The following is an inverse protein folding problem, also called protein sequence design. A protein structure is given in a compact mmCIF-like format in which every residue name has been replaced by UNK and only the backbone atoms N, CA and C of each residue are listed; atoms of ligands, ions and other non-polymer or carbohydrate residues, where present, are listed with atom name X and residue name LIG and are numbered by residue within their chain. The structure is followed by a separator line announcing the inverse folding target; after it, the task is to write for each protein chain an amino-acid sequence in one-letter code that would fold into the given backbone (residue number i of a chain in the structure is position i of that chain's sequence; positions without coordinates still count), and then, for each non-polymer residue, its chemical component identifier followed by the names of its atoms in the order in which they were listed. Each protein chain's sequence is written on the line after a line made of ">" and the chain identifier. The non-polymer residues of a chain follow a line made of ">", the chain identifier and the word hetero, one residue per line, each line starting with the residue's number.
data_IF_745811584186
#
_entry.id   IF_745811584186
#
_cell.length_a   1.000
_cell.length_b   1.000
_cell.length_c   1.000
_cell.angle_alpha   90.00
_cell.angle_beta   90.00
_cell.angle_gamma   90.00
#
_symmetry.space_group_name_H-M   'P 1'
#
loop_
_entity.id
_entity.type
_entity.pdbx_description
1 polymer ?
#
# COMPACT_ATOMS: atom_id res chain seq x y z
N UNK A 1 -58.76 55.87 12.64
CA UNK A 1 -58.82 56.17 11.24
C UNK A 1 -56.94 56.14 10.93
N UNK A 2 -56.84 55.63 9.67
CA UNK A 2 -55.67 55.73 9.10
C UNK A 2 -56.08 56.88 7.95
N UNK A 3 -54.97 57.67 7.09
CA UNK A 3 -53.56 57.14 6.97
C UNK A 3 -52.74 58.86 6.81
N UNK A 4 -51.27 58.37 6.78
CA UNK A 4 -51.03 58.65 5.33
C UNK A 4 -49.58 58.42 5.83
N UNK A 5 -48.62 58.02 4.86
CA UNK A 5 -47.03 57.99 4.88
C UNK A 5 -46.33 58.90 4.27
N UNK A 6 -45.56 59.45 4.38
CA UNK A 6 -44.50 59.80 3.26
C UNK A 6 -43.31 59.42 2.74
N UNK A 7 -42.98 59.03 1.21
CA UNK A 7 -42.35 58.74 0.52
C UNK A 7 -40.50 59.24 0.69
N UNK A 8 -39.68 58.75 0.41
CA UNK A 8 -38.04 59.45 0.26
C UNK A 8 -37.38 58.51 -0.60
N UNK A 9 -36.90 59.30 -1.95
CA UNK A 9 -36.49 58.67 -3.23
C UNK A 9 -34.97 59.43 -2.82
N UNK A 10 -33.93 58.54 -2.93
CA UNK A 10 -32.66 58.40 -3.18
C UNK A 10 -31.92 58.08 -4.40
N UNK A 11 -31.20 58.80 -5.31
CA UNK A 11 -30.26 58.62 -6.13
C UNK A 11 -28.87 59.64 -6.09
N UNK A 12 -27.55 58.50 -6.09
CA UNK A 12 -26.65 58.94 -6.35
C UNK A 12 -25.39 57.48 -5.98
N UNK A 13 -24.56 57.50 -6.18
CA UNK A 13 -23.58 57.87 -7.55
C UNK A 13 -22.49 57.00 -7.58
N UNK A 14 -22.06 56.49 -8.18
CA UNK A 14 -20.80 56.04 -8.60
C UNK A 14 -19.84 55.46 -7.24
N UNK A 15 -19.69 53.98 -8.44
CA UNK A 15 -18.82 52.92 -7.87
C UNK A 15 -17.30 52.82 -7.94
N UNK A 16 -16.41 52.86 -7.01
CA UNK A 16 -15.08 53.40 -7.72
C UNK A 16 -14.14 52.07 -6.63
N UNK A 17 -13.54 51.61 -8.23
CA UNK A 17 -12.58 50.56 -7.84
C UNK A 17 -11.39 51.01 -7.34
N UNK A 18 -10.70 50.01 -6.21
CA UNK A 18 -9.18 49.72 -5.73
C UNK A 18 -9.12 48.25 -5.99
N UNK A 19 -7.71 48.64 -6.55
CA UNK A 19 -7.03 47.66 -6.93
C UNK A 19 -6.19 47.51 -5.91
N UNK A 20 -5.61 46.28 -5.02
CA UNK A 20 -4.45 45.93 -4.61
C UNK A 20 -3.82 44.83 -5.07
N UNK A 21 -2.55 45.11 -4.75
CA UNK A 21 -1.54 44.14 -5.49
C UNK A 21 -0.99 43.15 -4.51
N UNK A 22 -0.81 41.84 -5.02
CA UNK A 22 0.11 40.52 -4.98
C UNK A 22 0.96 41.12 -5.40
N UNK A 23 2.21 40.60 -4.85
CA UNK A 23 3.26 40.21 -4.93
C UNK A 23 3.98 39.06 -5.88
N UNK A 24 3.99 38.32 -6.95
CA UNK A 24 4.36 37.04 -7.16
C UNK A 24 5.48 37.09 -7.41
N UNK A 25 6.33 35.83 -6.82
CA UNK A 25 7.61 35.50 -6.65
C UNK A 25 8.07 34.53 -7.87
N UNK A 26 8.99 34.53 -8.47
CA UNK A 26 8.73 33.91 -9.63
C UNK A 26 9.17 32.18 -9.35
N UNK A 27 8.58 31.08 -9.43
CA UNK A 27 8.98 29.40 -9.66
C UNK A 27 10.18 29.30 -10.80
N UNK A 28 10.94 28.92 -10.36
CA UNK A 28 12.14 28.37 -10.93
C UNK A 28 11.48 26.91 -12.13
N UNK A 29 11.87 27.41 -13.40
CA UNK A 29 11.39 26.38 -14.18
C UNK A 29 11.93 25.48 -14.53
N UNK A 30 11.91 24.25 -14.12
CA UNK A 30 12.75 22.92 -14.50
C UNK A 30 12.44 22.55 -15.53
N UNK A 31 13.46 23.06 -16.77
CA UNK A 31 13.80 22.71 -18.62
C UNK A 31 14.17 21.64 -18.59
N UNK A 32 14.12 20.42 -19.20
CA UNK A 32 14.43 19.19 -19.75
C UNK A 32 15.00 17.96 -18.17
N UNK A 33 13.43 17.31 -18.29
CA UNK A 33 14.29 15.64 -17.87
C UNK A 33 13.87 15.15 -18.98
N UNK A 34 14.33 14.07 -19.58
CA UNK A 34 13.83 13.26 -20.44
C UNK A 34 12.21 12.54 -20.29
N UNK A 35 11.37 12.48 -20.77
CA UNK A 35 10.25 11.84 -20.56
C UNK A 35 10.30 10.10 -21.30
N UNK A 36 10.44 9.57 -19.81
CA UNK A 36 10.09 8.04 -20.17
C UNK A 36 8.55 7.94 -20.77
N UNK A 37 8.42 7.37 -21.57
CA UNK A 37 7.47 6.95 -22.08
C UNK A 37 6.89 5.83 -21.16
N UNK A 38 6.25 6.02 -20.01
CA UNK A 38 5.75 4.36 -19.34
C UNK A 38 4.66 3.98 -19.95
N UNK A 39 5.50 2.81 -20.80
CA UNK A 39 4.17 2.00 -21.57
C UNK A 39 3.14 1.92 -20.60
N UNK A 40 1.57 2.33 -20.65
CA UNK A 40 0.77 1.96 -20.15
C UNK A 40 0.39 0.08 -20.21
N UNK A 41 0.49 -0.42 -19.24
CA UNK A 41 0.65 -1.50 -19.10
C UNK A 41 -0.76 -2.13 -18.80
N UNK A 42 -1.21 -3.15 -18.95
CA UNK A 42 -2.39 -3.50 -18.25
C UNK A 42 -2.36 -4.10 -17.07
N UNK A 43 -2.75 -3.66 -15.80
CA UNK A 43 -3.32 -4.72 -14.78
C UNK A 43 -3.87 -5.93 -14.77
N UNK A 44 -3.13 -6.99 -13.51
CA UNK A 44 -3.78 -8.27 -14.38
C UNK A 44 -5.69 -8.30 -14.33
N UNK A 45 -6.36 -7.34 -13.67
CA UNK A 45 -7.44 -7.31 -13.77
C UNK A 45 -8.20 -7.70 -12.26
N UNK A 46 -9.03 -7.21 -11.77
CA UNK A 46 -10.03 -7.54 -10.83
C UNK A 46 -10.50 -9.36 -10.64
N UNK A 47 -10.28 -9.97 -11.81
CA UNK A 47 -10.57 -11.47 -11.80
C UNK A 47 -9.32 -12.31 -12.07
N UNK A 48 -8.49 -13.40 -10.75
CA UNK A 48 -7.70 -14.00 -10.51
C UNK A 48 -7.22 -14.78 -11.33
N UNK A 49 -5.73 -14.24 -11.91
CA UNK A 49 -5.12 -15.01 -13.03
C UNK A 49 -4.91 -16.59 -12.53
N UNK A 50 -4.88 -17.30 -13.65
CA UNK A 50 -4.34 -18.80 -13.34
C UNK A 50 -3.02 -19.15 -12.19
N UNK A 51 -3.13 -19.74 -11.31
CA UNK A 51 -1.98 -20.02 -10.26
C UNK A 51 -1.63 -18.62 -9.32
N UNK A 52 -2.00 -17.79 -9.80
CA UNK A 52 -1.77 -16.35 -8.33
C UNK A 52 -3.00 -17.19 -7.67
N UNK A 53 -2.71 -15.99 -6.36
CA UNK A 53 -3.77 -15.68 -5.62
C UNK A 53 -3.71 -14.47 -4.81
N UNK A 54 -4.91 -14.03 -4.21
CA UNK A 54 -5.53 -12.79 -3.26
C UNK A 54 -4.40 -13.43 -2.10
N UNK A 55 -3.77 -11.99 -1.74
CA UNK A 55 -3.27 -12.35 -0.08
C UNK A 55 -4.12 -11.41 0.75
N UNK A 56 -4.53 -11.96 2.00
CA UNK A 56 -5.40 -11.45 2.81
C UNK A 56 -5.03 -11.42 4.19
N UNK A 57 -5.34 -10.68 5.36
CA UNK A 57 -5.46 -10.64 6.83
C UNK A 57 -7.04 -11.47 6.86
N UNK A 58 -6.35 -12.30 8.13
CA UNK A 58 -7.42 -13.00 8.95
C UNK A 58 -7.65 -12.64 10.39
N UNK A 59 -7.11 -11.23 10.59
CA UNK A 59 -7.34 -11.38 12.04
C UNK A 59 -7.75 -9.71 12.23
N UNK A 60 -8.56 -9.60 12.77
CA UNK A 60 -9.20 -8.15 13.51
C UNK A 60 -7.42 -7.06 13.64
N UNK A 61 -8.02 -6.10 13.52
CA UNK A 61 -9.13 -5.31 12.72
C UNK A 61 -8.48 -5.23 11.31
N UNK A 62 -7.89 -6.13 10.89
CA UNK A 62 -7.36 -5.98 9.42
C UNK A 62 -7.68 -6.90 8.37
N UNK A 63 -9.11 -7.75 9.15
CA UNK A 63 -9.87 -8.88 8.69
C UNK A 63 -10.22 -8.38 7.28
N UNK A 64 -10.14 -8.97 6.09
CA UNK A 64 -10.30 -8.92 5.06
C UNK A 64 -9.61 -7.56 4.43
N UNK A 65 -8.64 -7.22 4.43
CA UNK A 65 -7.26 -6.65 4.18
C UNK A 65 -6.22 -7.12 3.23
N UNK A 66 -6.16 -6.54 1.93
CA UNK A 66 -5.17 -7.62 1.08
C UNK A 66 -4.02 -6.95 0.56
N UNK A 67 -3.09 -7.55 0.55
CA UNK A 67 -2.09 -7.13 0.18
C UNK A 67 -1.88 -6.52 -0.86
N UNK A 68 -1.17 -5.51 -1.21
CA UNK A 68 -0.45 -4.63 -2.33
C UNK A 68 0.19 -3.91 -2.54
N UNK A 69 1.06 -3.19 -3.40
CA UNK A 69 2.20 -3.02 -3.92
C UNK A 69 2.09 -1.24 -3.30
N UNK A 70 2.61 -0.53 -2.92
CA UNK A 70 2.59 0.98 -2.69
C UNK A 70 4.10 1.93 -4.04
N UNK A 71 3.94 2.08 -4.96
CA UNK A 71 2.89 2.27 -5.70
C UNK A 71 2.32 1.33 -6.58
N UNK A 72 0.82 1.04 -6.53
CA UNK A 72 0.02 0.14 -7.33
C UNK A 72 0.77 -0.91 -8.88
N UNK A 73 1.49 -1.72 -8.69
CA UNK A 73 2.34 -2.12 -9.82
C UNK A 73 3.36 -2.22 -9.88
N UNK A 74 4.13 -1.26 -8.52
CA UNK A 74 5.16 -0.85 -9.10
C UNK A 74 6.08 -1.62 -7.97
N UNK A 75 7.59 -1.37 -8.06
CA UNK A 75 8.28 -0.83 -6.75
C UNK A 75 8.08 -0.56 -5.35
N UNK A 76 8.31 -0.90 -4.23
CA UNK A 76 8.09 0.08 -3.20
C UNK A 76 7.26 -1.13 -2.17
N UNK A 77 6.55 -0.64 -0.83
CA UNK A 77 6.43 -0.88 0.10
C UNK A 77 5.09 -1.62 -0.17
N UNK A 78 4.94 -3.01 0.55
CA UNK A 78 3.42 -3.79 0.26
C UNK A 78 2.51 -2.93 2.09
N UNK A 79 1.45 -2.73 1.35
CA UNK A 79 -0.04 -2.62 2.10
C UNK A 79 -0.72 -3.61 2.09
N UNK A 80 -1.47 -3.46 3.89
CA UNK A 80 -2.74 -4.63 3.40
C UNK A 80 -3.78 -3.35 3.51
N UNK A 81 -4.71 -3.41 2.46
CA UNK A 81 -5.34 -2.54 1.81
C UNK A 81 -7.05 -3.29 1.18
N UNK A 82 -7.75 -2.08 1.20
CA UNK A 82 -9.28 -2.99 0.12
C UNK A 82 -8.92 -3.63 -0.26
N UNK A 83 -10.09 -4.49 -0.81
CA UNK A 83 -10.07 -5.45 -1.69
C UNK A 83 -10.29 -5.13 -3.54
N UNK A 84 -10.28 -3.58 -3.42
CA UNK A 84 -10.45 -3.28 -4.79
C UNK A 84 -9.13 -3.01 -5.40
N UNK A 85 -8.26 -3.33 -4.74
CA UNK A 85 -6.59 -2.61 -5.04
C UNK A 85 -5.94 -4.06 -4.96
N UNK A 86 -6.26 -4.68 -4.38
CA UNK A 86 -5.42 -6.31 -3.68
C UNK A 86 -4.60 -7.04 -5.32
N UNK A 87 -3.55 -7.02 -5.10
CA UNK A 87 -2.11 -7.14 -5.59
C UNK A 87 -2.84 -8.97 -5.97
N UNK A 88 -2.15 -10.04 -7.17
CA UNK A 88 -2.19 -11.24 -7.06
C UNK A 88 -0.77 -12.03 -7.24
N UNK A 89 -0.91 -12.96 -6.38
CA UNK A 89 0.45 -13.53 -6.09
C UNK A 89 0.58 -14.64 -6.07
N UNK A 90 1.91 -15.25 -6.11
CA UNK A 90 2.07 -16.71 -6.11
C UNK A 90 3.55 -17.03 -5.70
N UNK A 91 3.80 -18.09 -4.76
CA UNK A 91 5.07 -18.23 -4.27
C UNK A 91 5.96 -19.31 -5.32
N UNK A 92 6.91 -18.79 -6.12
CA UNK A 92 7.69 -19.65 -7.09
C UNK A 92 9.01 -19.66 -6.48
N UNK A 93 9.54 -21.26 -6.46
CA UNK A 93 10.88 -21.29 -5.94
C UNK A 93 11.56 -21.08 -5.31
N UNK A 94 10.52 -20.34 -3.66
CA UNK A 94 10.56 -19.68 -2.69
C UNK A 94 10.40 -18.28 -2.32
N UNK A 95 10.16 -17.66 -3.76
CA UNK A 95 10.66 -16.41 -3.51
C UNK A 95 8.92 -16.23 -3.86
N UNK A 96 8.09 -15.13 -2.89
CA UNK A 96 6.73 -14.31 -3.28
C UNK A 96 7.10 -13.50 -4.31
N UNK A 97 6.07 -13.69 -5.54
CA UNK A 97 6.10 -12.72 -6.41
C UNK A 97 4.73 -12.34 -6.48
N UNK A 98 4.32 -10.90 -7.18
CA UNK A 98 3.20 -9.68 -7.71
C UNK A 98 2.89 -10.01 -8.82
N UNK A 99 2.09 -10.49 -9.59
CA UNK A 99 1.61 -9.96 -11.29
C UNK A 99 1.79 -8.62 -11.09
N UNK A 100 2.44 -7.83 -12.08
CA UNK A 100 2.28 -6.83 -11.88
C UNK A 100 1.50 -5.87 -13.28
N UNK A 101 0.84 -7.07 -14.63
CA UNK A 101 0.54 -6.84 -15.35
C UNK A 101 0.07 -7.91 -16.34
N UNK A 102 -0.93 -8.32 -17.80
CA UNK A 102 -1.14 -8.94 -18.06
C UNK A 102 -0.11 -9.93 -18.98
N UNK A 103 0.83 -8.93 -19.13
CA UNK A 103 1.64 -9.78 -20.19
C UNK A 103 3.07 -11.04 -19.10
N UNK A 104 2.62 -10.94 -18.09
CA UNK A 104 3.44 -11.62 -16.99
C UNK A 104 4.88 -11.14 -16.05
N UNK A 105 4.95 -10.01 -15.99
CA UNK A 105 5.76 -8.92 -15.45
C UNK A 105 5.83 -9.49 -13.71
N UNK A 106 6.65 -9.53 -13.45
CA UNK A 106 6.40 -9.84 -11.67
C UNK A 106 7.49 -8.85 -10.81
N UNK A 107 6.82 -8.46 -9.88
CA UNK A 107 7.92 -7.74 -8.89
C UNK A 107 8.04 -8.73 -7.67
N UNK A 108 9.21 -8.76 -7.39
CA UNK A 108 10.05 -9.86 -5.99
C UNK A 108 9.29 -9.13 -5.07
N UNK A 109 9.24 -10.02 -3.44
CA UNK A 109 9.01 -8.85 -2.34
C UNK A 109 10.36 -10.06 -2.01
N UNK A 110 11.51 -8.73 -1.71
CA UNK A 110 12.65 -8.73 -1.09
C UNK A 110 12.29 -8.57 0.63
N UNK A 111 13.23 -9.05 1.73
CA UNK A 111 13.23 -8.89 2.52
C UNK A 111 14.08 -7.94 3.59
N UNK A 112 14.49 -7.13 4.26
CA UNK A 112 15.39 -6.21 4.64
C UNK A 112 16.16 -7.17 5.85
N UNK A 113 17.73 -7.44 5.74
CA UNK A 113 18.26 -7.83 7.22
C UNK A 113 18.09 -7.40 8.36
N UNK A 114 18.04 -7.81 9.08
CA UNK A 114 17.82 -6.99 10.58
C UNK A 114 18.97 -6.08 11.23
N UNK A 115 18.55 -4.89 11.30
CA UNK A 115 19.53 -3.56 11.74
C UNK A 115 20.70 -4.58 12.65
N UNK A 116 19.72 -4.78 13.75
CA UNK A 116 20.86 -5.65 14.95
C UNK A 116 20.05 -6.73 15.61
N UNK A 117 20.49 -7.46 16.56
CA UNK A 117 19.69 -8.94 17.09
C UNK A 117 18.66 -8.06 17.69
N UNK A 118 18.11 -7.08 18.15
CA UNK A 118 17.29 -6.62 18.95
C UNK A 118 16.58 -6.15 18.45
N UNK A 119 16.12 -6.32 16.67
CA UNK A 119 15.14 -5.95 15.94
C UNK A 119 13.93 -7.05 16.15
N UNK A 120 12.71 -6.07 16.06
CA UNK A 120 11.43 -6.67 16.62
C UNK A 120 10.82 -6.89 14.95
N UNK A 121 10.50 -6.58 13.94
CA UNK A 121 9.97 -6.52 12.55
C UNK A 121 11.16 -6.50 11.89
N UNK A 122 11.10 -7.35 10.31
CA UNK A 122 11.81 -6.87 9.11
C UNK A 122 10.93 -5.94 8.30
N UNK A 123 11.14 -5.38 7.38
CA UNK A 123 10.58 -4.42 6.63
C UNK A 123 10.46 -5.11 5.17
N UNK A 124 9.70 -5.29 4.69
CA UNK A 124 9.42 -5.83 2.99
C UNK A 124 9.24 -5.09 1.97
N UNK A 125 9.87 -5.20 0.85
CA UNK A 125 9.62 -4.41 -0.12
C UNK A 125 9.72 -4.93 -1.91
N UNK A 126 8.86 -4.60 -2.58
CA UNK A 126 8.81 -4.98 -4.35
C UNK A 126 9.62 -4.67 -4.71
N UNK A 127 10.35 -5.54 -5.28
CA UNK A 127 11.37 -5.32 -6.34
C UNK A 127 11.26 -5.62 -7.63
N UNK A 128 12.13 -5.02 -8.66
CA UNK A 128 12.66 -6.02 -10.11
C UNK A 128 13.59 -7.13 -9.97
N UNK A 129 14.20 -6.91 -9.01
CA UNK A 129 15.12 -8.11 -8.44
C UNK A 129 14.72 -8.84 -7.24
N UNK A 130 15.13 -9.86 -7.12
CA UNK A 130 14.89 -10.98 -6.14
C UNK A 130 16.19 -10.93 -5.28
N UNK A 131 16.14 -10.64 -4.33
CA UNK A 131 17.24 -10.60 -2.84
C UNK A 131 17.29 -12.40 -2.53
N UNK A 132 18.11 -12.75 -1.70
CA UNK A 132 18.85 -14.18 -1.23
C UNK A 132 18.33 -13.96 0.25
N UNK A 133 17.81 -13.12 0.86
CA UNK A 133 17.38 -13.52 2.13
C UNK A 133 15.69 -14.21 2.73
N UNK A 134 16.16 -15.20 3.11
CA UNK A 134 15.21 -15.74 3.39
C UNK A 134 14.22 -16.62 2.39
N UNK A 135 13.47 -17.07 2.33
CA UNK A 135 12.67 -17.96 1.89
C UNK A 135 10.62 -18.12 2.20
N UNK A 136 9.87 -17.99 1.48
CA UNK A 136 8.52 -17.70 1.01
C UNK A 136 8.15 -19.56 1.30
N UNK A 137 7.16 -19.30 1.93
CA UNK A 137 6.04 -20.86 2.07
C UNK A 137 4.84 -20.78 1.73
N UNK A 138 3.51 -21.83 1.29
CA UNK A 138 2.98 -22.08 1.95
C UNK A 138 2.51 -23.04 2.75
N UNK A 139 2.00 -22.96 3.77
CA UNK A 139 1.91 -24.14 5.68
C UNK A 139 0.45 -23.57 5.36
N UNK A 140 -0.63 -24.88 4.58
CA UNK A 140 -1.87 -24.65 4.56
C UNK A 140 -1.84 -23.52 4.07
N UNK A 141 -3.03 -22.20 4.59
CA UNK A 141 -2.97 -20.74 3.48
C UNK A 141 -2.65 -19.86 4.27
N UNK A 142 -1.67 -20.24 5.36
CA UNK A 142 -0.86 -18.99 5.30
C UNK A 142 0.38 -19.20 4.83
N UNK A 143 0.63 -17.74 4.67
CA UNK A 143 2.30 -17.07 3.92
C UNK A 143 3.03 -17.46 5.29
N UNK A 144 4.14 -18.40 4.71
CA UNK A 144 5.34 -18.22 6.20
C UNK A 144 7.07 -17.69 5.25
N UNK A 145 7.19 -16.72 6.09
CA UNK A 145 8.57 -16.54 5.81
C UNK A 145 9.79 -17.34 6.83
N UNK A 146 11.13 -17.83 6.36
CA UNK A 146 11.98 -18.10 7.28
C UNK A 146 13.36 -17.86 6.83
N UNK A 147 14.61 -17.79 7.58
CA UNK A 147 15.68 -17.93 7.20
C UNK A 147 16.30 -18.59 7.87
N UNK A 148 17.76 -19.07 7.84
CA UNK A 148 18.19 -19.80 8.29
C UNK A 148 18.91 -19.59 9.29
N UNK A 149 19.11 -18.02 9.75
CA UNK A 149 19.80 -17.14 10.21
C UNK A 149 19.26 -16.51 11.57
N UNK A 150 17.66 -16.85 11.70
CA UNK A 150 16.65 -16.20 12.48
C UNK A 150 16.08 -17.44 13.01
N UNK A 151 15.99 -17.80 13.62
CA UNK A 151 14.76 -18.40 14.56
C UNK A 151 13.46 -18.17 15.14
N UNK A 152 12.43 -18.26 14.51
CA UNK A 152 11.16 -17.50 14.82
C UNK A 152 10.24 -18.64 15.61
N UNK A 153 9.63 -18.09 17.04
CA UNK A 153 8.11 -18.93 17.44
C UNK A 153 6.94 -18.89 16.34
N UNK A 154 7.30 -18.48 15.24
CA UNK A 154 5.75 -18.58 14.01
C UNK A 154 6.18 -17.56 12.94
N UNK A 155 6.86 -18.90 12.22
CA UNK A 155 6.55 -18.39 10.84
C UNK A 155 6.10 -17.54 9.67
N UNK A 156 5.02 -17.75 10.35
CA UNK A 156 3.45 -17.31 9.65
C UNK A 156 3.34 -16.31 10.64
N UNK A 157 3.90 -15.58 11.29
CA UNK A 157 3.81 -14.45 12.16
C UNK A 157 4.29 -13.43 11.33
N UNK A 158 3.45 -11.99 10.99
CA UNK A 158 3.15 -10.87 10.60
C UNK A 158 2.70 -9.55 11.27
N UNK A 159 3.36 -8.13 10.74
CA UNK A 159 2.69 -7.28 11.78
C UNK A 159 2.17 -6.04 10.41
N UNK A 160 0.88 -5.54 10.62
CA UNK A 160 0.66 -4.73 9.81
C UNK A 160 0.44 -3.17 10.82
N UNK A 161 1.29 -2.18 10.55
CA UNK A 161 1.96 -1.33 11.20
C UNK A 161 1.38 0.00 10.85
N UNK A 162 1.48 1.24 11.29
CA UNK A 162 1.17 2.87 10.47
C UNK A 162 1.48 2.80 9.51
N UNK A 163 0.38 3.17 8.56
CA UNK A 163 0.13 3.45 7.00
C UNK A 163 -0.65 2.41 6.52
N UNK A 164 -1.29 0.98 7.24
CA UNK A 164 -0.84 -0.71 7.05
C UNK A 164 0.24 -0.82 6.08
N UNK A 165 1.25 -0.32 6.49
CA UNK A 165 2.97 -0.68 6.08
C UNK A 165 2.68 -2.71 6.38
N UNK A 166 3.56 -3.80 5.89
CA UNK A 166 3.47 -4.92 6.02
C UNK A 166 4.96 -5.09 6.61
N UNK A 167 5.24 -5.72 7.39
CA UNK A 167 6.49 -6.49 8.34
C UNK A 167 6.44 -7.75 8.68
N UNK A 168 7.29 -8.67 8.81
CA UNK A 168 8.07 -10.00 9.07
C UNK A 168 7.90 -9.62 10.88
N UNK A 169 7.32 -10.21 11.21
CA UNK A 169 7.02 -10.54 13.17
C UNK A 169 8.23 -11.25 13.33
N UNK A 170 9.56 -10.28 14.21
CA UNK A 170 10.54 -11.09 14.54
C UNK A 170 10.06 -11.83 16.30
N UNK A 171 9.41 -10.84 16.79
CA UNK A 171 8.89 -11.09 18.26
C UNK A 171 7.61 -12.07 18.36
N UNK A 172 7.41 -12.56 19.71
CA UNK A 172 6.13 -13.23 20.40
C UNK A 172 4.91 -12.46 19.64
N UNK A 173 4.12 -13.56 18.98
CA UNK A 173 3.10 -12.95 18.25
C UNK A 173 1.71 -12.59 19.71
N UNK A 174 1.15 -11.47 19.57
CA UNK A 174 0.04 -11.34 20.00
C UNK A 174 0.40 -11.52 21.77
N UNK A 175 1.56 -10.97 22.14
CA UNK A 175 2.07 -10.55 23.25
C UNK A 175 3.02 -9.40 23.38
N UNK A 176 3.87 -9.00 22.56
CA UNK A 176 5.07 -8.41 22.51
C UNK A 176 4.61 -7.33 21.38
N UNK A 177 3.83 -7.24 20.90
CA UNK A 177 3.53 -6.42 19.69
C UNK A 177 4.11 -4.96 19.60
N UNK A 178 5.12 -4.84 18.61
CA UNK A 178 5.20 -3.16 18.50
C UNK A 178 4.56 -2.22 18.71
N UNK A 179 4.91 -1.04 19.03
CA UNK A 179 3.74 0.07 19.40
C UNK A 179 3.82 0.43 18.09
N UNK A 180 2.30 0.95 17.54
CA UNK A 180 1.78 1.35 16.75
C UNK A 180 1.69 -0.03 15.21
N UNK A 181 1.76 -1.17 15.47
CA UNK A 181 1.13 -2.21 14.85
C UNK A 181 0.33 -3.12 15.12
N UNK A 182 -0.11 -3.86 14.59
CA UNK A 182 -0.90 -5.30 15.43
C UNK A 182 -0.57 -6.47 14.59
N UNK A 183 -0.25 -7.44 15.52
CA UNK A 183 0.18 -8.67 14.93
C UNK A 183 -1.38 -9.28 14.12
N UNK A 184 -0.63 -10.04 12.92
CA UNK A 184 -2.01 -10.63 11.39
C UNK A 184 -1.00 -12.41 11.40
N UNK A 185 -2.18 -12.84 11.16
CA UNK A 185 -1.62 -13.92 9.80
C UNK A 185 -1.85 -13.58 8.56
N UNK A 186 -1.43 -13.63 7.27
CA UNK A 186 -1.97 -13.71 6.26
C UNK A 186 -2.28 -14.34 5.39
N UNK A 187 -3.29 -14.71 4.66
CA UNK A 187 -3.48 -16.20 4.07
C UNK A 187 -3.80 -15.96 2.56
N UNK A 188 -3.45 -17.12 2.19
CA UNK A 188 -4.06 -16.82 0.74
C UNK A 188 -5.71 -16.98 0.46
N UNK A 189 -6.29 -16.51 -0.75
CA UNK A 189 -7.42 -16.80 -1.19
C UNK A 189 -7.95 -16.74 -2.74
N UNK A 190 -8.69 -18.03 -3.20
CA UNK A 190 -8.16 -18.45 -4.53
C UNK A 190 -9.81 -18.00 -5.07
N UNK A 191 -10.74 -17.23 -4.49
CA UNK A 191 -12.15 -17.06 -5.39
C UNK A 191 -11.67 -16.47 -6.19
N UNK A 192 -12.22 -16.43 -7.05
CA UNK A 192 -12.14 -15.46 -8.98
C UNK A 192 -11.91 -14.14 -8.34
N UNK A 193 -13.11 -13.67 -7.59
CA UNK A 193 -12.16 -12.13 -6.59
C UNK A 193 -12.14 -11.81 -5.49
N UNK A 194 -11.50 -10.80 -5.05
CA UNK A 194 -10.69 -10.62 -4.09
C UNK A 194 -12.41 -10.02 -2.85
N UNK A 195 -12.93 -10.70 -2.11
CA UNK A 195 -14.18 -10.32 -1.16
C UNK A 195 -14.09 -8.71 -0.13
N UNK A 196 -14.93 -8.25 0.13
CA UNK A 196 -15.28 -7.34 1.08
C UNK A 196 -15.03 -7.48 2.39
#
# INVERSE_FOLDING_TARGET
>A
MKPTKPTSAIFLGVVSCLSSLVNANPTPTLKDAPSRTLETRDAPGASLQADYYWIRSVVAPFFHFYMQSVPSYATGHPIMGPNTSAGQFQVQDGQLVQLVDTDGTLLYMNVEQPADDTAKKLAVSFETEQNTFGTFSWSGDALWWSVPSIERPNNGAWLICEDDLLYINLGPYAWDTPAGCGDATIHYYNAAQADP
#
